data_IF_545480145466
#
_entry.id   IF_545480145466
#
_cell.length_a   1.000
_cell.length_b   1.000
_cell.length_c   1.000
_cell.angle_alpha   90.00
_cell.angle_beta   90.00
_cell.angle_gamma   90.00
#
_symmetry.space_group_name_H-M   'P 1'
#
loop_
_entity.id
_entity.type
_entity.pdbx_description
1 polymer ?
#
# COMPACT_ATOMS: atom_id res chain seq x y z
N UNK A 1 2.04 -8.54 55.65
CA UNK A 1 2.10 -9.77 54.49
C UNK A 1 2.08 -9.29 53.02
N UNK A 2 3.17 -8.58 52.46
CA UNK A 2 2.67 -8.46 50.73
C UNK A 2 3.03 -9.77 49.92
N UNK A 3 1.84 -9.91 49.44
CA UNK A 3 2.20 -11.00 48.17
C UNK A 3 0.46 -9.95 46.90
N UNK A 4 0.87 -9.10 45.88
CA UNK A 4 0.18 -9.22 44.59
C UNK A 4 0.71 -9.81 44.10
N UNK A 5 -0.01 -10.69 43.04
CA UNK A 5 0.58 -10.97 41.81
C UNK A 5 -0.71 -11.04 40.97
N UNK A 6 -0.76 -10.24 40.01
CA UNK A 6 -1.42 -9.69 38.74
C UNK A 6 -1.24 -11.08 37.69
N UNK A 7 -1.49 -11.15 36.93
CA UNK A 7 -1.66 -11.35 35.72
C UNK A 7 -2.13 -12.86 34.75
N UNK A 8 -2.71 -12.94 33.80
CA UNK A 8 -3.07 -13.20 32.91
C UNK A 8 -4.10 -12.83 31.22
N UNK A 9 -2.48 -12.01 30.99
CA UNK A 9 -2.70 -11.69 29.76
C UNK A 9 -2.20 -13.34 28.90
N UNK A 10 -2.96 -13.43 27.77
CA UNK A 10 -3.35 -14.28 27.15
C UNK A 10 -2.78 -13.62 25.73
N UNK A 11 -1.22 -13.85 25.53
CA UNK A 11 -0.66 -13.21 24.22
C UNK A 11 -0.61 -14.51 23.55
N UNK A 12 -1.19 -14.22 22.63
CA UNK A 12 -1.46 -15.41 21.51
C UNK A 12 -0.49 -15.32 20.85
N UNK A 13 1.31 -15.26 20.52
CA UNK A 13 2.51 -14.90 19.93
C UNK A 13 1.92 -15.99 18.64
N UNK A 14 1.13 -15.95 18.09
CA UNK A 14 1.13 -17.00 16.66
C UNK A 14 2.51 -16.66 15.74
N UNK A 15 3.64 -17.56 16.15
CA UNK A 15 4.90 -17.80 15.50
C UNK A 15 4.04 -18.34 14.26
N UNK A 16 4.22 -17.70 13.22
CA UNK A 16 3.37 -17.91 11.64
C UNK A 16 5.39 -18.22 11.72
N UNK A 17 5.61 -19.79 11.27
CA UNK A 17 6.55 -20.07 10.84
C UNK A 17 6.58 -19.73 9.42
N UNK A 18 7.68 -19.26 8.99
CA UNK A 18 7.85 -18.70 7.71
C UNK A 18 8.52 -19.52 7.18
N UNK A 19 8.21 -20.69 6.71
CA UNK A 19 8.74 -21.99 5.96
C UNK A 19 8.79 -21.52 4.59
N UNK A 20 8.37 -20.88 4.22
CA UNK A 20 7.97 -20.41 2.63
C UNK A 20 9.28 -20.08 1.60
N UNK A 21 8.98 -19.81 0.30
CA UNK A 21 9.76 -19.26 -0.84
C UNK A 21 9.00 -17.62 -0.66
N UNK A 22 10.18 -17.04 -0.73
CA UNK A 22 10.29 -15.18 -0.66
C UNK A 22 8.84 -15.02 -1.37
N UNK A 23 8.26 -15.44 -2.67
CA UNK A 23 7.15 -15.81 -3.13
C UNK A 23 5.97 -15.52 -2.03
N UNK A 24 6.07 -17.34 -1.64
CA UNK A 24 4.78 -18.24 -1.04
C UNK A 24 4.70 -16.64 0.13
N UNK A 25 5.60 -16.23 0.90
CA UNK A 25 5.25 -15.05 1.85
C UNK A 25 4.92 -14.16 1.19
N UNK A 26 5.25 -13.14 0.04
CA UNK A 26 4.56 -12.34 -0.17
C UNK A 26 3.12 -12.35 -0.70
N UNK A 27 2.60 -13.88 -1.14
CA UNK A 27 1.25 -14.24 -1.41
C UNK A 27 0.60 -13.84 -0.18
N UNK A 28 0.94 -14.28 0.54
CA UNK A 28 0.40 -14.60 2.06
C UNK A 28 -0.09 -13.15 2.53
N UNK A 29 1.29 -12.22 2.47
CA UNK A 29 0.84 -10.82 3.16
C UNK A 29 0.22 -9.86 2.07
N UNK A 30 0.32 -10.73 0.95
CA UNK A 30 -0.96 -9.86 -0.08
C UNK A 30 -2.36 -10.63 0.38
N UNK A 31 -2.49 -11.63 0.78
CA UNK A 31 -4.13 -12.43 0.98
C UNK A 31 -4.03 -11.77 2.58
N UNK A 32 -3.01 -11.58 3.56
CA UNK A 32 -3.80 -10.78 4.88
C UNK A 32 -4.05 -9.39 4.33
N UNK A 33 -3.02 -8.36 3.74
CA UNK A 33 -3.76 -7.15 3.19
C UNK A 33 -4.99 -6.78 2.64
N UNK A 34 -5.34 -7.83 1.20
CA UNK A 34 -6.28 -7.83 1.16
C UNK A 34 -7.83 -8.00 2.36
N UNK A 35 -7.68 -9.39 2.71
CA UNK A 35 -8.36 -8.90 4.20
C UNK A 35 -8.44 -7.69 5.59
N UNK A 36 -7.73 -7.11 4.72
CA UNK A 36 -7.57 -5.99 5.87
C UNK A 36 -7.06 -6.54 7.45
N UNK A 37 -5.93 -7.50 7.65
CA UNK A 37 -5.32 -7.90 8.60
C UNK A 37 -3.67 -7.37 8.25
N UNK A 38 -3.24 -6.66 9.36
CA UNK A 38 -1.88 -6.21 9.48
C UNK A 38 -1.00 -6.99 9.12
N UNK A 39 0.18 -6.36 8.67
CA UNK A 39 1.13 -7.07 8.06
C UNK A 39 2.52 -7.22 8.82
N UNK A 40 3.58 -8.28 8.96
CA UNK A 40 4.29 -7.84 10.10
C UNK A 40 5.51 -7.88 9.21
N UNK A 41 6.07 -6.21 10.40
CA UNK A 41 7.19 -5.68 9.71
C UNK A 41 8.47 -6.57 10.05
N UNK A 42 8.28 -7.08 11.09
CA UNK A 42 9.79 -7.47 11.91
C UNK A 42 10.45 -9.08 11.25
N UNK A 43 8.91 -9.73 10.67
CA UNK A 43 9.86 -10.83 9.86
C UNK A 43 9.96 -10.72 8.20
N UNK A 44 9.69 -9.01 7.35
CA UNK A 44 10.47 -9.11 6.21
C UNK A 44 11.96 -9.02 5.58
N UNK A 45 12.00 -10.55 5.12
CA UNK A 45 13.93 -10.00 5.07
C UNK A 45 14.21 -8.85 4.07
N UNK A 46 14.99 -8.06 4.80
CA UNK A 46 16.06 -7.10 3.67
C UNK A 46 16.29 -7.12 2.32
N UNK A 47 14.94 -7.81 1.40
CA UNK A 47 14.90 -7.91 0.00
C UNK A 47 13.90 -6.87 -0.64
N UNK A 48 14.63 -6.24 -1.56
CA UNK A 48 13.52 -5.28 -2.83
C UNK A 48 13.09 -6.46 -3.27
N UNK A 49 13.13 -7.52 -3.57
CA UNK A 49 12.56 -8.40 -4.73
C UNK A 49 11.17 -8.42 -3.66
N UNK A 50 10.68 -8.76 -3.55
CA UNK A 50 9.42 -8.92 -3.13
C UNK A 50 8.70 -7.70 -3.45
N UNK A 51 9.01 -6.17 -3.54
CA UNK A 51 8.47 -5.09 -3.37
C UNK A 51 8.30 -5.00 -4.91
N UNK A 52 9.81 -5.07 -5.41
CA UNK A 52 9.39 -5.08 -7.06
C UNK A 52 8.41 -6.07 -7.88
N UNK A 53 8.47 -7.24 -6.94
CA UNK A 53 7.56 -8.29 -7.88
C UNK A 53 6.38 -8.11 -7.44
N UNK A 54 5.87 -7.34 -6.37
CA UNK A 54 4.34 -6.80 -6.27
C UNK A 54 4.19 -5.75 -7.07
N UNK A 55 5.36 -4.69 -7.60
CA UNK A 55 4.97 -3.79 -8.47
C UNK A 55 4.56 -3.93 -10.04
N UNK A 56 5.48 -5.06 -10.12
CA UNK A 56 5.67 -5.40 -11.41
C UNK A 56 3.96 -6.25 -11.72
N UNK A 57 3.44 -7.00 -10.81
CA UNK A 57 1.85 -7.80 -10.43
C UNK A 57 0.99 -6.43 -10.67
N UNK A 58 1.30 -5.30 -9.94
CA UNK A 58 -0.08 -4.31 -9.85
C UNK A 58 0.17 -3.61 -11.42
N UNK A 59 1.15 -3.34 -11.87
CA UNK A 59 1.34 -2.75 -13.22
C UNK A 59 1.09 -3.67 -14.41
N UNK A 60 1.01 -5.34 -14.35
CA UNK A 60 0.49 -5.57 -15.47
C UNK A 60 -1.12 -5.84 -15.38
N UNK A 61 -1.73 -5.59 -13.54
CA UNK A 61 -3.31 -5.68 -13.61
C UNK A 61 -3.38 -4.34 -14.50
N UNK A 62 -2.40 -2.86 -13.97
CA UNK A 62 -2.87 -1.49 -15.07
C UNK A 62 -2.79 -2.05 -16.17
N UNK A 63 -1.88 -2.61 -16.49
CA UNK A 63 -1.60 -2.88 -18.60
C UNK A 63 -3.12 -3.42 -19.21
N UNK A 64 -3.48 -4.66 -18.57
CA UNK A 64 -5.01 -5.35 -18.82
C UNK A 64 -6.18 -5.04 -18.63
N UNK A 65 -6.05 -3.43 -17.95
CA UNK A 65 -6.71 -2.81 -17.69
C UNK A 65 -7.01 -1.95 -18.59
N UNK A 66 -6.27 -0.76 -18.60
CA UNK A 66 -5.89 0.01 -19.92
C UNK A 66 -5.92 -0.89 -21.21
N UNK A 67 -5.58 -1.84 -21.58
CA UNK A 67 -5.82 -2.88 -22.37
C UNK A 67 -7.10 -2.88 -23.15
N UNK A 68 -7.93 -3.35 -22.07
CA UNK A 68 -9.16 -3.85 -21.80
C UNK A 68 -10.28 -2.54 -22.46
N UNK A 69 -9.46 -1.19 -21.73
CA UNK A 69 -10.79 -0.24 -21.73
C UNK A 69 -10.25 0.79 -23.14
N UNK A 70 -9.18 0.42 -23.95
CA UNK A 70 -8.48 0.81 -25.22
C UNK A 70 -9.06 -0.16 -26.03
N UNK A 71 -9.60 -1.27 -25.96
CA UNK A 71 -10.83 -2.22 -26.76
C UNK A 71 -11.92 -1.79 -26.88
N UNK A 72 -12.51 -1.37 -25.74
CA UNK A 72 -13.93 -0.57 -25.09
C UNK A 72 -14.08 0.32 -26.13
N UNK A 73 -13.03 1.25 -25.81
CA UNK A 73 -12.96 2.91 -26.70
C UNK A 73 -13.10 2.79 -28.22
N UNK A 74 -12.61 1.65 -29.06
CA UNK A 74 -11.89 1.99 -30.12
C UNK A 74 -10.89 2.59 -30.39
N UNK A 75 -9.50 2.77 -29.20
CA UNK A 75 -9.06 3.09 -30.13
C UNK A 75 -7.52 2.21 -30.23
N UNK A 76 -7.31 0.93 -29.45
CA UNK A 76 -6.63 -0.20 -30.17
C UNK A 76 -5.36 -0.12 -29.82
N UNK A 77 -4.98 1.07 -29.28
CA UNK A 77 -3.45 1.37 -29.22
C UNK A 77 -2.63 0.75 -27.96
N UNK A 78 -1.93 -0.35 -28.37
CA UNK A 78 -1.46 -1.20 -27.45
C UNK A 78 -0.30 -0.43 -26.56
N UNK A 79 0.49 0.52 -27.39
CA UNK A 79 1.61 1.11 -27.17
C UNK A 79 1.18 2.18 -26.45
N UNK A 80 0.33 3.10 -26.45
CA UNK A 80 -0.05 3.69 -25.14
C UNK A 80 -0.45 3.45 -24.20
N UNK A 81 -1.25 2.03 -24.15
CA UNK A 81 -1.55 1.51 -22.71
C UNK A 81 -0.05 0.71 -21.90
N UNK A 82 0.55 0.38 -22.82
CA UNK A 82 2.21 0.03 -22.31
C UNK A 82 2.99 1.45 -21.71
N UNK A 83 3.03 2.72 -21.96
CA UNK A 83 3.57 3.64 -22.14
C UNK A 83 2.81 4.33 -20.73
N UNK A 84 1.53 3.87 -20.78
CA UNK A 84 0.99 4.47 -19.35
C UNK A 84 0.96 3.80 -17.95
N UNK A 85 1.44 2.21 -18.71
CA UNK A 85 1.10 1.56 -17.33
C UNK A 85 2.55 1.38 -16.88
N UNK A 86 4.05 1.68 -17.54
CA UNK A 86 5.33 1.98 -17.32
C UNK A 86 5.17 3.16 -16.58
N UNK A 87 4.73 4.36 -16.75
CA UNK A 87 4.48 5.63 -15.55
C UNK A 87 4.48 5.29 -14.65
N UNK A 88 2.71 4.46 -14.72
CA UNK A 88 2.41 3.92 -12.89
C UNK A 88 3.72 3.17 -12.50
N UNK A 89 4.30 2.35 -12.84
CA UNK A 89 4.88 1.61 -12.56
C UNK A 89 6.11 2.44 -12.11
N UNK A 90 6.89 3.31 -12.66
CA UNK A 90 7.92 4.01 -11.94
C UNK A 90 7.17 5.01 -11.10
N UNK A 91 6.19 6.01 -11.43
CA UNK A 91 5.39 6.66 -9.56
C UNK A 91 5.18 5.54 -8.71
N UNK A 92 4.51 4.43 -8.77
CA UNK A 92 4.42 3.52 -7.55
C UNK A 92 5.86 3.47 -6.87
N UNK A 93 7.20 2.94 -7.61
CA UNK A 93 8.28 2.80 -7.04
C UNK A 93 8.62 3.93 -6.66
N UNK A 94 8.41 5.03 -6.61
CA UNK A 94 8.87 6.51 -6.22
C UNK A 94 8.22 6.89 -5.07
N UNK A 95 6.58 6.30 -5.05
CA UNK A 95 5.91 6.61 -4.08
C UNK A 95 6.20 5.67 -2.45
N UNK A 96 5.89 4.05 -3.09
CA UNK A 96 6.33 3.39 -1.99
C UNK A 96 7.97 3.50 -1.24
N UNK A 97 9.18 4.17 -2.24
CA UNK A 97 9.89 4.36 -1.56
C UNK A 97 10.17 5.75 -0.75
N UNK A 98 9.34 7.04 -1.51
CA UNK A 98 9.67 7.84 -0.59
C UNK A 98 8.53 8.09 0.47
N UNK A 99 7.16 7.67 0.59
CA UNK A 99 6.57 7.54 1.90
C UNK A 99 7.15 6.10 3.11
N UNK A 100 7.92 5.47 2.33
CA UNK A 100 8.75 4.46 3.12
C UNK A 100 9.35 5.16 3.66
N UNK A 101 9.88 5.89 3.16
CA UNK A 101 11.16 6.59 3.93
C UNK A 101 10.48 7.74 4.99
N UNK A 102 9.53 8.50 4.23
CA UNK A 102 8.94 9.83 5.42
C UNK A 102 8.32 9.04 6.78
N UNK A 103 7.58 7.85 6.55
CA UNK A 103 6.97 7.06 7.88
C UNK A 103 8.05 6.09 9.03
N UNK A 104 9.18 6.34 8.00
CA UNK A 104 10.31 5.86 8.91
C UNK A 104 11.35 6.92 9.97
N UNK A 105 10.84 8.29 9.30
CA UNK A 105 11.37 9.04 9.85
C UNK A 105 10.49 9.59 11.04
N UNK A 106 9.14 9.74 10.37
CA UNK A 106 8.51 10.18 11.45
C UNK A 106 8.37 8.94 12.54
N UNK A 107 8.40 7.76 12.42
CA UNK A 107 8.19 6.88 13.28
C UNK A 107 9.53 6.42 14.53
N UNK A 108 10.57 7.32 13.88
CA UNK A 108 11.91 7.05 14.65
C UNK A 108 12.66 5.96 14.97
N UNK A 109 12.13 4.99 14.71
CA UNK A 109 12.33 3.60 14.82
C UNK A 109 13.78 2.69 13.90
N UNK A 110 14.39 3.67 13.35
CA UNK A 110 15.61 3.37 12.63
C UNK A 110 16.69 2.55 12.81
N UNK A 111 16.40 1.85 14.21
CA UNK A 111 17.33 0.67 14.72
C UNK A 111 16.66 -0.49 14.89
N UNK A 112 15.71 -0.68 14.99
CA UNK A 112 14.35 -2.52 15.43
C UNK A 112 13.96 -2.24 13.75
N UNK A 113 13.53 -1.62 13.19
CA UNK A 113 12.87 -2.39 11.93
C UNK A 113 13.72 -1.78 10.11
N UNK A 114 14.07 -2.81 9.37
CA UNK A 114 14.88 -2.06 8.46
C UNK A 114 14.20 -0.92 7.16
N UNK A 115 14.50 -0.56 6.58
CA UNK A 115 13.80 0.88 5.55
C UNK A 115 12.79 -0.41 4.91
N UNK A 116 13.39 -0.81 4.22
CA UNK A 116 12.67 -2.31 3.40
C UNK A 116 11.44 -2.70 3.79
N UNK A 117 10.96 -3.04 5.24
CA UNK A 117 9.80 -2.89 5.97
C UNK A 117 8.94 -2.17 5.81
N UNK A 118 9.36 -0.57 5.57
CA UNK A 118 8.42 -0.17 5.81
C UNK A 118 7.90 0.73 4.15
N UNK A 119 8.82 0.49 3.33
CA UNK A 119 8.51 0.09 2.04
C UNK A 119 7.34 -1.12 1.65
N UNK A 120 7.81 -1.67 1.99
CA UNK A 120 6.78 -3.12 1.92
C UNK A 120 5.56 -3.11 2.65
N UNK A 121 5.56 -2.39 3.49
CA UNK A 121 4.03 -2.18 4.11
C UNK A 121 3.41 -0.85 2.91
N UNK A 122 4.14 -0.29 2.84
CA UNK A 122 3.84 0.95 1.90
C UNK A 122 2.87 0.11 0.93
N UNK A 123 3.75 -0.65 -0.47
CA UNK A 123 3.57 -1.55 -1.49
C UNK A 123 2.03 -1.64 -0.77
N UNK A 124 2.13 -2.57 0.05
CA UNK A 124 1.20 -4.09 0.53
C UNK A 124 0.05 -2.94 0.52
N UNK A 125 0.12 -1.69 1.07
CA UNK A 125 -1.08 -1.08 1.68
C UNK A 125 -2.14 -0.66 0.45
N UNK A 126 -1.53 -0.61 -0.53
CA UNK A 126 -2.08 -0.08 -2.42
C UNK A 126 -3.30 -1.18 -2.86
N UNK A 127 -3.14 -2.57 -2.21
CA UNK A 127 -3.55 -3.83 -2.75
C UNK A 127 -4.36 -3.59 -3.32
N UNK A 128 -5.68 -2.72 -2.99
CA UNK A 128 -6.86 -2.82 -3.53
C UNK A 128 -6.74 -1.19 -5.01
N UNK A 129 -5.53 -0.55 -5.00
CA UNK A 129 -5.48 0.11 -5.82
C UNK A 129 -6.46 -0.43 -7.09
N UNK A 130 -6.42 -1.12 -7.16
CA UNK A 130 -6.08 -1.62 -9.26
C UNK A 130 -7.97 -1.85 -9.43
N UNK A 131 -8.12 -2.60 -8.57
CA UNK A 131 -9.67 -2.83 -8.13
C UNK A 131 -10.64 -1.80 -8.28
N UNK A 132 -10.14 -1.02 -7.38
CA UNK A 132 -11.42 0.51 -6.81
C UNK A 132 -10.79 1.55 -7.83
N UNK A 133 -9.83 1.38 -8.78
CA UNK A 133 -9.88 2.33 -9.95
C UNK A 133 -10.09 2.34 -10.34
N UNK A 134 -10.43 0.48 -11.18
CA UNK A 134 -10.87 0.21 -12.42
C UNK A 134 -12.39 0.56 -11.89
N UNK A 135 -13.11 0.20 -10.96
CA UNK A 135 -14.58 0.76 -10.38
C UNK A 135 -14.71 1.94 -10.90
N UNK A 136 -13.81 2.56 -10.09
CA UNK A 136 -13.95 4.20 -10.18
C UNK A 136 -14.13 5.02 -11.70
N UNK A 137 -12.84 4.49 -12.50
CA UNK A 137 -12.67 4.79 -14.02
C UNK A 137 -14.60 4.08 -14.80
N UNK A 138 -15.09 3.07 -14.34
CA UNK A 138 -16.24 2.61 -15.25
C UNK A 138 -17.23 3.66 -14.35
N UNK A 139 -17.59 4.29 -13.45
CA UNK A 139 -18.43 4.20 -13.35
C UNK A 139 -18.53 6.27 -12.76
N UNK A 140 -17.72 6.72 -13.12
CA UNK A 140 -17.64 8.26 -13.58
C UNK A 140 -18.12 9.11 -12.47
N UNK A 141 -17.64 10.10 -12.49
CA UNK A 141 -18.27 11.32 -11.31
C UNK A 141 -18.09 11.42 -9.98
N UNK A 142 -18.97 11.17 -9.50
CA UNK A 142 -19.57 11.55 -7.81
C UNK A 142 -18.32 10.00 -7.67
N UNK A 143 -18.76 8.67 -7.77
CA UNK A 143 -18.24 7.73 -7.44
C UNK A 143 -16.76 7.35 -7.72
N UNK A 144 -15.88 8.27 -8.82
CA UNK A 144 -14.46 8.14 -8.86
C UNK A 144 -13.92 8.79 -7.69
N UNK A 145 -14.37 9.59 -6.71
CA UNK A 145 -14.23 10.67 -5.72
C UNK A 145 -14.14 9.64 -4.75
N UNK A 146 -15.64 8.66 -4.37
CA UNK A 146 -15.95 7.58 -3.39
C UNK A 146 -14.37 6.55 -3.33
N UNK A 147 -14.40 5.95 -4.77
CA UNK A 147 -13.75 5.01 -4.59
C UNK A 147 -11.91 5.79 -4.01
N UNK A 148 -11.64 6.88 -4.55
CA UNK A 148 -10.15 7.40 -3.72
C UNK A 148 -10.39 7.42 -2.80
N UNK A 149 -11.69 7.75 -1.97
CA UNK A 149 -11.96 8.26 -0.76
C UNK A 149 -11.53 6.45 0.27
N UNK A 150 -12.47 5.66 0.08
CA UNK A 150 -12.31 4.32 -0.30
C UNK A 150 -10.59 3.77 0.01
N UNK A 151 -10.09 4.21 -1.38
CA UNK A 151 -8.53 3.63 -1.59
C UNK A 151 -7.60 4.34 -0.19
N UNK A 152 -7.61 5.57 0.04
CA UNK A 152 -6.73 6.40 0.66
C UNK A 152 -7.37 6.14 2.40
N UNK A 153 -8.78 6.02 2.57
CA UNK A 153 -8.99 5.47 3.91
C UNK A 153 -8.58 3.87 3.92
N UNK A 154 -8.84 2.91 3.35
CA UNK A 154 -7.89 1.58 3.67
C UNK A 154 -6.67 1.75 3.74
N UNK A 155 -6.24 2.02 2.56
CA UNK A 155 -4.36 2.06 3.02
C UNK A 155 -4.18 2.97 4.01
N UNK A 156 -4.57 4.02 4.42
CA UNK A 156 -4.18 4.28 6.07
C UNK A 156 -4.69 3.96 6.99
N UNK A 157 -5.41 3.40 6.83
CA UNK A 157 -5.71 2.23 7.97
C UNK A 157 -5.07 0.49 8.10
N UNK A 158 -4.60 0.07 6.90
CA UNK A 158 -3.11 -0.94 6.81
C UNK A 158 -1.83 -0.71 7.36
N UNK A 159 -1.38 0.73 6.72
CA UNK A 159 -0.43 1.10 7.23
C UNK A 159 0.03 1.47 8.80
N UNK A 160 -1.68 2.32 9.67
CA UNK A 160 -1.66 1.99 10.73
C UNK A 160 -1.72 1.02 11.71
N UNK A 161 -2.30 0.16 11.23
CA UNK A 161 -2.66 -1.22 11.70
C UNK A 161 -1.28 -2.07 11.58
N UNK A 162 -0.47 -1.64 10.34
CA UNK A 162 0.60 -2.72 10.64
C UNK A 162 1.68 -1.73 11.06
N UNK A 163 2.38 -0.52 10.62
CA UNK A 163 3.39 -0.03 11.82
C UNK A 163 3.21 0.59 12.91
N UNK A 164 1.77 0.78 13.56
CA UNK A 164 1.66 1.17 14.65
C UNK A 164 1.49 0.25 15.87
N UNK A 165 1.38 -1.33 15.34
CA UNK A 165 1.61 -2.58 16.18
C UNK A 165 1.71 -2.70 17.57
N UNK A 166 3.15 -2.24 17.43
CA UNK A 166 4.38 -2.44 18.20
C UNK A 166 4.84 -1.02 18.55
N UNK A 167 4.35 -0.25 18.48
CA UNK A 167 4.59 1.37 18.49
C UNK A 167 3.58 2.14 19.49
N UNK A 168 4.37 2.92 20.47
CA UNK A 168 3.57 3.41 21.49
C UNK A 168 4.18 5.04 21.04
N UNK A 169 3.67 5.78 21.01
CA UNK A 169 3.81 6.98 20.92
C UNK A 169 3.92 8.01 22.16
N UNK A 170 5.14 8.71 22.55
CA UNK A 170 5.33 9.51 23.32
C UNK A 170 4.33 10.62 23.59
N UNK A 171 3.36 10.58 22.51
CA UNK A 171 2.54 11.57 22.53
C UNK A 171 1.52 12.03 21.91
N UNK A 172 0.26 12.34 22.01
CA UNK A 172 -1.01 12.54 21.16
C UNK A 172 -0.72 13.26 20.08
N UNK A 173 0.11 14.63 19.81
CA UNK A 173 0.68 15.34 18.92
C UNK A 173 1.62 14.52 17.58
N UNK A 174 2.46 13.35 18.23
CA UNK A 174 2.82 12.58 17.64
C UNK A 174 2.27 11.69 16.45
N UNK A 175 1.33 11.45 17.49
CA UNK A 175 0.48 10.60 16.80
C UNK A 175 -0.73 11.08 15.86
N UNK A 176 -1.05 12.16 16.08
CA UNK A 176 -1.65 13.21 15.08
C UNK A 176 -0.82 13.54 13.69
N UNK A 177 0.36 13.84 14.51
CA UNK A 177 1.31 13.86 12.95
C UNK A 177 1.23 13.18 12.21
N UNK A 178 1.42 11.85 12.43
CA UNK A 178 1.77 10.68 12.04
C UNK A 178 0.59 10.34 11.30
N UNK A 179 -1.05 10.81 11.76
CA UNK A 179 -1.81 10.42 10.88
C UNK A 179 -2.55 11.17 9.48
N UNK A 180 -2.45 12.75 10.51
CA UNK A 180 -2.07 13.92 9.19
C UNK A 180 -0.78 13.25 7.74
N UNK A 181 0.14 13.14 8.18
CA UNK A 181 1.35 12.96 7.23
C UNK A 181 0.74 11.32 6.17
N UNK A 182 0.66 10.45 6.56
CA UNK A 182 -0.39 9.06 6.46
C UNK A 182 -1.45 9.87 5.14
N UNK A 183 -2.34 10.65 5.84
CA UNK A 183 -3.46 11.17 5.40
C UNK A 183 -3.07 11.64 4.13
N UNK A 184 -2.12 12.55 4.07
CA UNK A 184 -1.69 13.88 2.70
C UNK A 184 -0.47 12.57 1.86
N UNK A 185 0.16 11.81 2.52
CA UNK A 185 0.78 10.65 1.62
C UNK A 185 -0.23 10.30 0.78
N UNK A 186 -1.25 9.11 1.37
CA UNK A 186 -1.83 8.66 0.73
C UNK A 186 -3.16 9.28 -0.02
N UNK A 187 -3.65 10.19 -0.18
CA UNK A 187 -4.20 11.57 -0.76
C UNK A 187 -3.70 11.95 -2.02
N UNK A 188 -2.35 12.54 -1.50
CA UNK A 188 -1.40 12.36 -3.03
C UNK A 188 -1.36 11.95 -3.74
N UNK A 189 -0.70 10.54 -3.41
CA UNK A 189 -0.83 8.65 -4.15
C UNK A 189 -1.92 8.91 -4.76
N UNK A 190 -3.42 8.97 -4.39
CA UNK A 190 -4.48 8.75 -5.06
C UNK A 190 -4.59 10.26 -6.33
N UNK A 191 -4.63 10.82 -5.96
CA UNK A 191 -4.55 12.19 -6.85
C UNK A 191 -3.71 12.62 -7.58
N UNK A 192 -2.75 12.03 -6.92
CA UNK A 192 -1.53 11.86 -8.18
C UNK A 192 -1.49 10.88 -9.29
N UNK A 193 -1.97 9.99 -9.15
CA UNK A 193 -2.12 8.67 -10.31
C UNK A 193 -3.36 8.69 -10.83
N UNK A 194 -4.27 9.58 -10.34
CA UNK A 194 -5.32 10.20 -11.07
C UNK A 194 -4.89 11.05 -12.25
N UNK A 195 -4.37 11.93 -12.03
CA UNK A 195 -3.86 13.16 -12.63
C UNK A 195 -3.30 12.27 -13.99
N UNK A 196 -2.12 11.83 -13.48
CA UNK A 196 -1.35 10.39 -15.00
C UNK A 196 -2.31 9.89 -15.49
N UNK A 197 -3.40 9.31 -15.42
CA UNK A 197 -4.43 8.48 -16.31
C UNK A 197 -5.12 9.95 -17.02
N UNK A 198 -5.64 10.72 -16.33
CA UNK A 198 -6.27 11.44 -17.00
C UNK A 198 -5.25 12.55 -17.62
N UNK A 199 -3.96 12.81 -17.89
CA UNK A 199 -3.48 13.50 -18.35
C UNK A 199 -2.52 12.48 -19.86
N UNK A 200 -2.62 11.34 -19.54
CA UNK A 200 -2.42 9.79 -20.10
C UNK A 200 -3.50 9.55 -21.45
N UNK A 201 -5.16 9.49 -20.76
CA UNK A 201 -5.94 9.40 -21.50
C UNK A 201 -6.73 9.92 -21.83
N UNK A 202 -6.11 11.20 -22.94
CA UNK A 202 -7.10 12.21 -23.44
C UNK A 202 -8.62 12.08 -24.47
N UNK A 203 -8.91 12.62 -23.10
CA UNK A 203 -10.76 12.63 -23.34
C UNK A 203 -10.52 12.91 -25.01
N UNK A 204 -11.39 12.70 -26.22
CA UNK A 204 -11.92 12.74 -27.49
C UNK A 204 -13.07 13.61 -27.20
#
# INVERSE_FOLDING_TARGET
MVVRTTQGQSSRKVFDVRSGTTLGDLLRDYAKALKLYHIDMEGVRESVAPILTYTAFVTAQIFVFLWIVSHIEGTGEVGSAMGQSFGAFCVMILFFFGAGYIYREILGKRIDTPYVSYVYVVGLSVVHYPYLMFVGLLAKNIWMFLCMMAISSISQFLIRSSMLRNYDFESNRDRFMFDITTFILQCGFCFGSLSLFSFLSPTK
#
